data_IF_462300904134
#
_entry.id   IF_462300904134
#
_cell.length_a   1.000
_cell.length_b   1.000
_cell.length_c   1.000
_cell.angle_alpha   90.00
_cell.angle_beta   90.00
_cell.angle_gamma   90.00
#
_symmetry.space_group_name_H-M   'P 1'
#
loop_
_entity.id
_entity.type
_entity.pdbx_description
1 polymer ?
#
# COMPACT_ATOMS: atom_id res chain seq x y z
N UNK A 1 19.86 -54.44 20.88
CA UNK A 1 20.65 -53.59 19.72
C UNK A 1 19.06 -53.15 18.72
N UNK A 2 18.67 -53.74 18.59
CA UNK A 2 16.87 -53.09 17.51
C UNK A 2 16.41 -52.88 18.17
N UNK A 3 15.87 -53.26 19.80
CA UNK A 3 14.92 -52.07 20.69
C UNK A 3 15.24 -51.03 20.60
N UNK A 4 16.75 -50.55 21.13
CA UNK A 4 17.52 -49.32 21.41
C UNK A 4 17.33 -48.28 19.86
N UNK A 5 17.27 -48.72 18.69
CA UNK A 5 17.78 -48.43 17.68
C UNK A 5 16.08 -47.90 17.00
N UNK A 6 14.87 -48.28 17.62
CA UNK A 6 14.07 -48.24 17.82
C UNK A 6 13.20 -47.19 18.86
N UNK A 7 13.84 -46.89 20.09
CA UNK A 7 13.98 -46.17 21.00
C UNK A 7 14.38 -44.85 20.57
N UNK A 8 15.22 -44.69 19.55
CA UNK A 8 15.42 -42.91 19.01
C UNK A 8 14.71 -42.90 17.82
N UNK A 9 13.84 -43.14 17.64
CA UNK A 9 13.16 -43.20 16.59
C UNK A 9 12.64 -41.92 16.77
N UNK A 10 12.39 -40.59 16.27
CA UNK A 10 11.65 -39.09 16.84
C UNK A 10 9.96 -39.51 17.46
N UNK A 11 9.14 -40.73 16.35
CA UNK A 11 8.05 -40.92 16.58
C UNK A 11 7.75 -41.79 17.85
N UNK A 12 8.79 -42.51 18.01
CA UNK A 12 9.01 -43.34 19.43
C UNK A 12 8.89 -42.76 20.43
N UNK A 13 10.07 -41.81 20.71
CA UNK A 13 9.79 -40.76 21.43
C UNK A 13 8.90 -39.92 22.09
N UNK A 14 8.18 -39.15 20.80
CA UNK A 14 7.24 -38.54 21.08
C UNK A 14 6.05 -39.13 22.12
N UNK A 15 5.65 -40.51 21.01
CA UNK A 15 4.61 -41.91 22.09
C UNK A 15 5.04 -41.72 23.43
N UNK A 16 6.42 -42.11 23.62
CA UNK A 16 6.61 -42.24 24.86
C UNK A 16 6.84 -40.93 25.90
N UNK A 17 7.03 -39.93 25.23
CA UNK A 17 7.58 -38.66 26.17
C UNK A 17 5.72 -37.92 26.02
N UNK A 18 4.63 -38.46 25.92
CA UNK A 18 3.47 -37.76 26.01
C UNK A 18 3.02 -36.84 25.14
N UNK A 19 4.13 -36.91 23.64
CA UNK A 19 3.90 -35.73 22.68
C UNK A 19 2.35 -35.15 22.06
N UNK A 20 2.38 -33.49 22.37
CA UNK A 20 1.61 -32.93 22.13
C UNK A 20 1.17 -32.59 20.24
N UNK A 21 1.61 -33.27 19.64
CA UNK A 21 2.10 -33.46 18.07
C UNK A 21 2.49 -32.19 17.21
N UNK A 22 2.96 -31.82 18.32
CA UNK A 22 4.10 -30.81 17.59
C UNK A 22 5.01 -31.23 16.85
N UNK A 23 5.76 -32.56 16.77
CA UNK A 23 6.78 -32.87 16.35
C UNK A 23 8.32 -32.32 16.76
N UNK A 24 8.27 -31.59 17.53
CA UNK A 24 9.08 -31.19 18.48
C UNK A 24 10.00 -32.26 18.50
N UNK A 25 10.40 -33.45 18.63
CA UNK A 25 11.05 -34.82 18.81
C UNK A 25 11.69 -34.99 17.48
N UNK A 26 11.50 -34.66 16.27
CA UNK A 26 11.92 -35.30 15.12
C UNK A 26 12.52 -33.78 14.76
N UNK A 27 12.54 -32.49 15.66
CA UNK A 27 13.45 -31.32 15.27
C UNK A 27 14.69 -31.78 14.98
N UNK A 28 15.40 -30.68 13.54
CA UNK A 28 16.82 -30.97 13.79
C UNK A 28 17.27 -29.78 14.53
N UNK A 29 18.45 -29.47 15.18
CA UNK A 29 18.86 -28.77 15.77
C UNK A 29 18.86 -27.32 15.29
N UNK A 30 19.56 -27.50 13.51
CA UNK A 30 18.46 -26.25 12.71
C UNK A 30 17.24 -25.30 13.09
N UNK A 31 16.55 -26.53 13.02
CA UNK A 31 14.91 -25.97 12.76
C UNK A 31 14.96 -25.38 14.51
N UNK A 32 15.05 -26.25 15.34
CA UNK A 32 15.40 -25.86 16.82
C UNK A 32 16.05 -24.44 17.02
N UNK A 33 16.63 -23.46 16.33
CA UNK A 33 17.62 -22.78 16.42
C UNK A 33 16.82 -21.12 15.68
N UNK A 34 16.17 -22.12 14.68
CA UNK A 34 15.32 -21.02 13.76
C UNK A 34 14.40 -20.31 14.27
N UNK A 35 15.12 -18.86 14.04
CA UNK A 35 13.84 -17.85 14.84
C UNK A 35 12.85 -17.63 13.31
N UNK A 36 11.70 -17.03 13.73
CA UNK A 36 11.19 -16.16 12.42
C UNK A 36 11.72 -14.47 12.60
N UNK A 37 11.88 -14.11 11.39
CA UNK A 37 12.22 -12.77 10.87
C UNK A 37 11.52 -11.94 11.58
N UNK A 38 10.63 -11.83 12.07
CA UNK A 38 9.78 -11.19 13.04
C UNK A 38 9.98 -11.32 14.44
N UNK A 39 11.10 -11.87 14.88
CA UNK A 39 11.31 -11.90 16.35
C UNK A 39 12.15 -10.79 16.94
N UNK A 40 12.05 -10.33 17.78
CA UNK A 40 12.20 -8.84 18.35
C UNK A 40 11.88 -7.66 17.17
N UNK A 41 11.05 -7.60 16.94
CA UNK A 41 10.61 -6.53 15.86
C UNK A 41 9.67 -6.01 16.54
N UNK A 42 9.63 -4.58 15.99
CA UNK A 42 8.12 -3.63 16.57
C UNK A 42 6.78 -3.86 15.23
N UNK A 43 6.18 -3.51 15.71
CA UNK A 43 5.02 -4.10 14.88
C UNK A 43 4.42 -2.52 14.78
N UNK A 44 3.79 -2.40 13.48
CA UNK A 44 2.71 -1.08 13.33
C UNK A 44 1.95 -1.78 12.54
N UNK A 45 0.62 -0.67 13.16
CA UNK A 45 -0.53 -1.71 11.63
C UNK A 45 -0.62 0.00 11.09
N UNK A 46 -1.27 -1.10 9.70
CA UNK A 46 -1.23 0.00 8.99
C UNK A 46 -2.80 -0.56 7.68
N UNK A 47 -3.19 -0.04 6.64
CA UNK A 47 -3.79 -0.89 5.73
C UNK A 47 -3.28 -1.05 4.69
N UNK A 48 -3.49 -1.94 3.81
CA UNK A 48 -2.95 -2.15 2.61
C UNK A 48 -3.29 -1.13 1.29
N UNK A 49 -2.41 -0.83 0.59
CA UNK A 49 -2.35 0.24 -0.17
C UNK A 49 -2.97 -0.04 -1.69
N UNK A 50 -3.55 -1.30 -1.68
CA UNK A 50 -3.58 -1.37 -2.73
C UNK A 50 -5.11 -0.78 -3.96
N UNK A 51 -5.96 -1.21 -2.69
CA UNK A 51 -7.44 -1.09 -3.48
C UNK A 51 -8.11 -0.91 -2.26
N UNK A 52 -9.01 -0.02 -2.44
CA UNK A 52 -10.39 0.44 -1.52
C UNK A 52 -10.96 -0.48 -0.62
N UNK A 53 -10.77 -1.82 -0.54
CA UNK A 53 -11.12 -2.84 0.49
C UNK A 53 -10.40 -2.40 1.93
N UNK A 54 -9.19 -2.07 1.83
CA UNK A 54 -8.59 -1.43 3.85
C UNK A 54 -8.27 -2.44 3.97
N UNK A 55 -7.76 -3.52 3.98
CA UNK A 55 -7.19 -5.21 4.32
C UNK A 55 -6.19 -4.35 5.42
N UNK A 56 -6.39 -4.19 6.71
CA UNK A 56 -5.58 -4.43 7.96
C UNK A 56 -4.32 -5.25 7.63
N UNK A 57 -2.84 -4.33 8.06
CA UNK A 57 -1.66 -4.99 8.18
C UNK A 57 -0.87 -5.05 9.10
N UNK A 58 -0.35 -5.77 9.78
CA UNK A 58 1.23 -5.81 10.54
C UNK A 58 1.89 -5.61 9.98
N UNK A 59 2.36 -4.45 10.16
CA UNK A 59 4.23 -4.26 9.36
C UNK A 59 5.52 -4.51 10.98
N UNK A 60 6.30 -5.42 10.32
CA UNK A 60 7.32 -5.60 11.35
C UNK A 60 8.31 -4.94 11.09
N UNK A 61 8.98 -4.29 12.34
CA UNK A 61 9.97 -3.24 11.27
C UNK A 61 11.12 -3.34 12.78
N UNK A 62 12.49 -2.96 11.87
CA UNK A 62 13.37 -3.09 13.13
C UNK A 62 14.81 -2.12 12.69
N UNK A 63 15.35 -1.17 13.63
CA UNK A 63 16.07 -0.16 12.86
C UNK A 63 15.91 0.70 11.57
N UNK A 64 14.73 1.26 11.81
CA UNK A 64 13.82 1.82 10.40
C UNK A 64 14.36 0.69 9.31
N UNK A 65 14.20 -0.50 9.19
CA UNK A 65 13.96 -1.83 8.67
C UNK A 65 12.71 -2.50 8.14
N UNK A 66 12.33 -2.28 7.48
CA UNK A 66 10.80 -3.20 7.12
C UNK A 66 11.32 -4.77 7.00
N UNK A 67 10.50 -5.23 8.07
CA UNK A 67 11.40 -6.99 7.71
C UNK A 67 10.66 -7.61 7.33
N UNK A 68 8.84 -7.66 7.61
CA UNK A 68 7.92 -8.00 7.19
C UNK A 68 6.14 -7.51 6.94
N UNK A 69 5.48 -7.73 6.26
CA UNK A 69 3.74 -7.51 6.53
C UNK A 69 3.20 -8.42 6.44
N UNK A 70 3.01 -8.88 6.97
CA UNK A 70 1.24 -10.01 7.76
C UNK A 70 -0.03 -9.42 7.52
N UNK A 71 -1.16 -10.29 8.03
CA UNK A 71 -2.34 -9.56 7.64
C UNK A 71 -2.80 -9.73 9.09
N UNK A 72 -3.07 -8.33 9.71
CA UNK A 72 -4.18 -7.72 10.65
C UNK A 72 -5.21 -9.26 11.37
N UNK A 73 -4.91 -9.85 12.72
CA UNK A 73 -6.02 -11.12 12.63
C UNK A 73 -7.16 -9.75 13.37
N UNK A 74 -7.27 -8.75 13.80
CA UNK A 74 -7.74 -8.03 14.17
C UNK A 74 -8.99 -7.01 13.36
N UNK A 75 -8.33 -6.87 12.01
CA UNK A 75 -9.03 -6.26 10.52
C UNK A 75 -10.40 -6.92 11.06
N UNK A 76 -11.31 -5.86 11.20
CA UNK A 76 -12.95 -6.10 11.18
C UNK A 76 -13.04 -6.75 9.10
N UNK A 77 -12.38 -5.71 8.75
CA UNK A 77 -12.15 -6.41 6.90
C UNK A 77 -11.94 -7.76 6.56
N UNK A 78 -10.68 -7.87 6.86
CA UNK A 78 -9.76 -8.81 6.32
C UNK A 78 -9.62 -10.11 6.79
N UNK A 79 -9.35 -9.82 8.59
CA UNK A 79 -9.69 -10.67 9.60
C UNK A 79 -7.85 -11.59 9.22
N UNK A 80 -7.04 -10.95 9.67
CA UNK A 80 -5.87 -11.43 9.08
C UNK A 80 -5.56 -12.31 7.66
N UNK A 81 -6.29 -11.75 6.80
CA UNK A 81 -6.17 -12.18 5.06
C UNK A 81 -5.77 -11.26 4.31
N UNK A 82 -4.82 -11.46 3.06
CA UNK A 82 -3.99 -10.62 2.36
C UNK A 82 -4.10 -11.53 1.31
N UNK A 83 -4.53 -10.79 0.20
CA UNK A 83 -4.66 -11.25 -1.44
C UNK A 83 -2.87 -10.90 -1.98
N UNK A 84 -2.67 -11.92 -2.64
CA UNK A 84 -1.38 -11.75 -3.36
C UNK A 84 -0.36 -10.61 -3.22
N UNK A 85 -1.29 -9.63 -3.62
CA UNK A 85 -1.27 -8.29 -3.76
C UNK A 85 -0.96 -7.09 -2.47
N UNK A 86 -1.37 -7.69 -1.46
CA UNK A 86 -1.40 -7.29 -0.34
C UNK A 86 -0.20 -7.83 0.50
N UNK A 87 -0.09 -9.21 0.53
CA UNK A 87 0.88 -9.95 0.67
C UNK A 87 2.30 -9.34 0.34
N UNK A 88 2.57 -8.80 -1.03
CA UNK A 88 3.80 -8.40 -1.63
C UNK A 88 3.79 -7.01 -1.31
N UNK A 89 2.70 -6.36 -0.49
CA UNK A 89 3.00 -5.19 -0.34
C UNK A 89 4.27 -4.47 0.09
N UNK A 90 5.45 -5.41 0.87
CA UNK A 90 6.00 -5.58 1.05
C UNK A 90 7.68 -5.10 -0.01
N UNK A 91 7.24 -5.71 -1.58
CA UNK A 91 8.24 -4.99 -2.52
C UNK A 91 7.76 -3.16 -2.89
N UNK A 92 6.25 -3.02 -2.57
CA UNK A 92 6.20 -1.63 -2.91
C UNK A 92 7.14 -0.58 -2.48
N UNK A 93 7.41 -0.95 -1.49
CA UNK A 93 8.30 0.10 -0.68
C UNK A 93 9.98 -0.60 -0.88
N UNK A 94 10.41 -2.04 -0.72
CA UNK A 94 11.59 -2.31 -0.52
C UNK A 94 12.44 -2.32 -2.03
N UNK A 95 11.48 -2.12 -3.39
CA UNK A 95 11.95 -2.89 -4.42
C UNK A 95 13.14 -1.61 -4.82
N UNK A 96 13.77 -2.18 -5.69
CA UNK A 96 15.11 -1.15 -6.08
C UNK A 96 14.61 0.23 -7.07
N UNK A 97 13.74 -0.75 -8.33
CA UNK A 97 13.05 0.32 -9.25
C UNK A 97 11.82 1.23 -8.48
N UNK A 98 11.98 1.37 -7.72
CA UNK A 98 11.16 1.74 -6.79
C UNK A 98 10.92 3.82 -7.32
N UNK A 99 10.36 4.56 -8.33
CA UNK A 99 10.02 5.53 -8.68
C UNK A 99 10.40 6.74 -7.43
N UNK A 100 11.25 7.55 -7.00
CA UNK A 100 11.41 7.94 -5.75
C UNK A 100 11.62 9.90 -6.26
N UNK A 101 11.35 9.87 -7.57
CA UNK A 101 11.57 11.17 -8.18
C UNK A 101 10.34 11.78 -8.72
N UNK A 102 10.12 12.42 -9.14
CA UNK A 102 9.30 13.15 -10.06
C UNK A 102 9.96 13.20 -11.60
N UNK A 103 9.30 12.49 -12.42
CA UNK A 103 9.79 12.69 -13.65
C UNK A 103 9.10 13.74 -14.33
N UNK A 104 9.90 14.44 -15.29
CA UNK A 104 9.19 15.15 -16.47
C UNK A 104 9.96 15.12 -17.96
N UNK A 105 8.57 14.90 -18.84
CA UNK A 105 9.10 15.22 -20.26
C UNK A 105 8.10 16.36 -20.93
N UNK A 106 9.33 17.68 -21.70
CA UNK A 106 8.91 18.62 -22.18
C UNK A 106 7.61 17.79 -23.42
N UNK A 107 7.07 18.89 -24.04
CA UNK A 107 6.41 18.60 -24.94
C UNK A 107 7.10 18.41 -26.30
N UNK A 108 7.04 17.22 -27.41
CA UNK A 108 7.98 16.91 -27.91
C UNK A 108 9.29 16.23 -27.66
N UNK A 109 9.51 15.93 -26.69
CA UNK A 109 10.74 15.57 -25.89
C UNK A 109 10.94 13.74 -25.90
N UNK A 110 11.11 13.25 -26.03
CA UNK A 110 12.10 11.74 -25.95
C UNK A 110 12.10 11.09 -24.70
N UNK A 111 12.64 11.95 -24.36
CA UNK A 111 14.32 11.99 -22.86
C UNK A 111 13.02 11.99 -21.62
N UNK A 112 12.89 11.26 -20.69
CA UNK A 112 12.19 12.08 -19.48
C UNK A 112 13.83 12.05 -18.41
N UNK A 113 13.24 13.82 -17.77
CA UNK A 113 13.96 14.06 -16.74
C UNK A 113 13.67 14.27 -15.50
N UNK A 114 14.73 14.09 -14.67
CA UNK A 114 14.48 14.20 -12.87
C UNK A 114 14.44 15.41 -12.72
N UNK A 115 13.16 15.34 -11.85
CA UNK A 115 12.53 17.22 -11.78
C UNK A 115 12.44 16.71 -9.77
N UNK A 116 12.44 17.77 -8.90
CA UNK A 116 12.52 17.93 -7.68
C UNK A 116 10.94 18.39 -7.45
N UNK A 117 10.06 17.93 -6.22
CA UNK A 117 9.32 17.48 -5.96
C UNK A 117 8.32 19.53 -6.16
N UNK A 118 9.10 20.39 -5.10
CA UNK A 118 8.67 21.86 -5.23
C UNK A 118 8.66 21.89 -6.78
N UNK A 119 9.35 21.78 -7.58
CA UNK A 119 9.55 22.73 -8.98
C UNK A 119 7.79 21.90 -9.62
N UNK A 120 7.84 20.49 -9.35
CA UNK A 120 7.05 20.10 -10.42
C UNK A 120 5.31 20.90 -9.80
N UNK A 121 5.29 20.51 -8.32
CA UNK A 121 4.25 20.92 -8.40
C UNK A 121 3.61 22.54 -8.53
N UNK A 122 4.62 23.25 -8.64
CA UNK A 122 4.41 24.53 -9.05
C UNK A 122 4.35 24.81 -10.55
N UNK A 123 4.93 23.88 -11.50
CA UNK A 123 4.99 24.09 -12.63
C UNK A 123 3.08 23.51 -12.62
N UNK A 124 2.57 22.44 -11.95
CA UNK A 124 1.80 21.90 -12.13
C UNK A 124 0.54 22.94 -11.74
N UNK A 125 1.20 23.74 -10.30
CA UNK A 125 -0.13 24.76 -9.72
C UNK A 125 -0.40 25.73 -10.79
N UNK A 126 0.72 26.37 -11.35
CA UNK A 126 0.21 27.19 -12.56
C UNK A 126 -0.03 26.94 -14.07
N UNK A 127 0.25 25.77 -14.25
CA UNK A 127 -1.00 24.87 -15.51
C UNK A 127 -2.77 25.24 -14.60
N UNK A 128 -2.66 24.64 -13.93
CA UNK A 128 -4.12 24.16 -13.23
C UNK A 128 -4.80 25.71 -12.97
N UNK A 129 -3.71 27.08 -12.73
CA UNK A 129 -4.17 28.44 -12.09
C UNK A 129 -4.89 29.25 -13.81
N UNK A 130 -3.47 28.75 -14.89
CA UNK A 130 -3.70 29.38 -16.44
C UNK A 130 -4.80 29.15 -16.89
N UNK A 131 -5.30 27.63 -16.74
CA UNK A 131 -6.40 26.53 -17.28
C UNK A 131 -7.76 27.29 -16.93
N UNK A 132 -7.55 27.41 -15.27
CA UNK A 132 -8.59 28.13 -14.42
C UNK A 132 -9.18 29.41 -14.76
N UNK A 133 -8.39 30.51 -14.86
CA UNK A 133 -8.27 31.82 -15.15
C UNK A 133 -8.69 31.75 -16.40
N UNK A 134 -8.44 31.21 -17.26
CA UNK A 134 -9.15 31.79 -18.87
C UNK A 134 -10.28 30.50 -19.12
N UNK A 135 -11.03 30.05 -18.31
CA UNK A 135 -11.97 28.88 -18.79
C UNK A 135 -13.06 28.96 -17.44
N UNK A 136 -13.10 29.77 -16.54
CA UNK A 136 -13.80 29.95 -15.18
C UNK A 136 -15.04 30.57 -15.53
N UNK A 137 -15.91 29.92 -14.94
CA UNK A 137 -17.43 30.57 -15.50
C UNK A 137 -18.14 30.71 -14.09
N UNK A 138 -18.49 32.22 -13.77
CA UNK A 138 -18.93 32.65 -12.43
C UNK A 138 -20.52 32.46 -13.18
N UNK A 139 -20.98 33.09 -13.81
CA UNK A 139 -22.74 32.81 -13.85
C UNK A 139 -22.60 32.65 -15.72
N UNK A 140 -23.73 31.80 -15.50
CA UNK A 140 -24.32 32.00 -17.60
C UNK A 140 -25.86 31.86 -17.07
N UNK A 141 -26.60 32.70 -18.14
CA UNK A 141 -27.98 32.91 -18.14
C UNK A 141 -28.72 33.36 -16.73
N UNK A 142 -28.05 34.28 -16.37
CA UNK A 142 -28.66 34.58 -14.67
C UNK A 142 -28.58 33.72 -13.40
N UNK A 143 -28.17 32.19 -13.67
CA UNK A 143 -27.36 31.45 -13.02
C UNK A 143 -26.17 31.55 -12.74
N UNK A 144 -25.45 31.23 -10.99
CA UNK A 144 -24.25 31.20 -10.71
C UNK A 144 -24.07 29.72 -10.64
N UNK A 145 -22.98 29.56 -11.42
CA UNK A 145 -21.91 28.59 -11.96
C UNK A 145 -21.01 28.35 -11.18
N UNK A 146 -20.36 29.34 -11.02
CA UNK A 146 -18.64 29.17 -10.55
C UNK A 146 -17.81 27.57 -10.30
N UNK A 147 -17.87 27.74 -11.96
CA UNK A 147 -17.38 26.43 -12.49
C UNK A 147 -15.99 26.69 -13.66
N UNK A 148 -15.04 25.50 -13.64
CA UNK A 148 -14.35 25.56 -14.90
C UNK A 148 -14.82 23.67 -15.54
N UNK A 149 -14.76 23.97 -16.90
CA UNK A 149 -14.45 22.55 -17.63
C UNK A 149 -13.32 22.14 -18.22
N UNK A 150 -12.71 22.67 -18.19
CA UNK A 150 -10.99 22.75 -18.68
C UNK A 150 -10.46 21.94 -18.10
N UNK A 151 -10.51 21.64 -16.79
CA UNK A 151 -9.81 20.86 -15.94
C UNK A 151 -10.58 19.39 -15.41
N UNK A 152 -10.21 18.56 -15.55
CA UNK A 152 -10.81 17.03 -15.92
C UNK A 152 -9.77 16.33 -14.31
N UNK A 153 -10.45 15.42 -13.54
CA UNK A 153 -10.11 14.63 -13.28
C UNK A 153 -10.12 13.05 -13.29
N UNK A 154 -9.55 12.19 -12.98
CA UNK A 154 -9.26 11.15 -13.29
C UNK A 154 -8.78 10.28 -12.26
N UNK A 155 -9.42 9.69 -10.95
CA UNK A 155 -9.26 8.72 -10.09
C UNK A 155 -8.42 7.92 -10.00
N UNK A 156 -8.40 6.60 -9.40
CA UNK A 156 -7.99 5.37 -9.00
C UNK A 156 -8.44 4.40 -7.95
N UNK A 157 -8.69 2.99 -8.32
CA UNK A 157 -8.81 2.33 -7.16
C UNK A 157 -8.10 2.05 -6.18
N UNK A 158 -6.98 2.84 -5.73
CA UNK A 158 -6.18 2.58 -4.67
C UNK A 158 -6.20 3.75 -4.04
N UNK A 159 -7.10 4.42 -4.00
CA UNK A 159 -7.30 5.81 -3.13
C UNK A 159 -8.09 5.33 -1.90
N UNK A 160 -7.77 5.99 -0.96
CA UNK A 160 -8.95 5.65 0.50
C UNK A 160 -9.84 6.72 0.19
N UNK A 161 -11.29 6.74 1.45
CA UNK A 161 -12.15 7.62 1.33
C UNK A 161 -11.32 8.84 2.28
N UNK A 162 -10.13 9.03 3.16
CA UNK A 162 -9.87 10.51 3.31
C UNK A 162 -9.31 11.01 2.12
N UNK A 163 -8.60 10.56 0.65
CA UNK A 163 -7.89 10.82 -0.36
C UNK A 163 -9.20 11.19 -1.30
N UNK A 164 -10.29 10.61 -1.37
CA UNK A 164 -10.82 11.08 -2.28
C UNK A 164 -11.93 12.28 -1.47
N UNK A 165 -12.43 12.29 -0.20
CA UNK A 165 -12.66 13.33 0.31
C UNK A 165 -11.72 14.94 0.12
N UNK A 166 -10.52 14.64 0.01
CA UNK A 166 -9.47 15.93 0.30
C UNK A 166 -9.64 16.40 -1.30
N UNK A 167 -9.44 15.08 -2.46
CA UNK A 167 -9.79 15.43 -3.41
C UNK A 167 -11.11 16.00 -3.96
N UNK A 168 -11.78 15.82 -3.75
CA UNK A 168 -13.25 16.33 -3.62
C UNK A 168 -13.76 17.89 -3.32
N UNK A 169 -12.74 17.88 -2.12
CA UNK A 169 -12.84 19.33 -1.98
C UNK A 169 -12.14 20.19 -2.30
N UNK A 170 -11.17 20.02 -2.75
CA UNK A 170 -9.79 20.80 -3.32
C UNK A 170 -10.70 20.96 -4.79
N UNK A 171 -10.52 20.13 -5.34
CA UNK A 171 -11.38 20.40 -6.41
C UNK A 171 -12.44 20.70 -6.95
N UNK A 172 -13.57 20.08 -6.00
CA UNK A 172 -14.87 20.92 -7.01
C UNK A 172 -15.08 22.07 -5.86
N UNK A 173 -14.44 22.24 -4.44
CA UNK A 173 -14.74 23.59 -3.86
C UNK A 173 -14.01 24.55 -4.01
N UNK A 174 -12.61 24.04 -3.65
CA UNK A 174 -11.92 24.95 -4.45
C UNK A 174 -11.57 25.55 -5.79
N UNK A 175 -11.34 24.69 -7.11
CA UNK A 175 -11.04 24.95 -7.93
C UNK A 175 -12.52 25.18 -9.05
N UNK A 176 -13.47 24.80 -8.19
CA UNK A 176 -15.07 25.09 -9.07
C UNK A 176 -14.59 23.69 -10.44
N UNK A 177 -13.86 22.89 -10.37
CA UNK A 177 -13.69 21.76 -11.16
C UNK A 177 -15.19 21.00 -11.49
N UNK A 178 -15.75 20.31 -12.34
CA UNK A 178 -17.29 19.92 -12.57
C UNK A 178 -16.64 18.09 -13.07
N UNK A 179 -15.88 18.48 -13.80
CA UNK A 179 -15.05 16.75 -14.50
C UNK A 179 -14.57 15.88 -13.56
N UNK A 180 -15.05 15.82 -12.78
CA UNK A 180 -13.97 14.53 -11.71
C UNK A 180 -15.09 13.72 -11.35
N UNK A 181 -14.15 12.25 -12.04
CA UNK A 181 -14.38 10.72 -11.78
C UNK A 181 -13.71 10.10 -11.34
N UNK A 182 -13.98 8.78 -10.40
CA UNK A 182 -13.08 8.01 -9.94
C UNK A 182 -13.04 7.00 -10.79
N UNK A 183 -11.92 5.80 -10.73
CA UNK A 183 -12.05 4.20 -11.50
C UNK A 183 -13.24 3.63 -11.53
N UNK A 184 -13.49 3.14 -12.92
CA UNK A 184 -15.04 2.48 -13.12
C UNK A 184 -15.31 1.27 -11.64
N UNK A 185 -16.26 1.84 -11.04
CA UNK A 185 -16.98 0.88 -10.16
C UNK A 185 -17.02 -0.66 -10.67
N UNK A 186 -16.40 -1.02 -9.88
CA UNK A 186 -16.17 -2.54 -10.05
C UNK A 186 -16.75 -3.26 -8.46
#
# INVERSE_FOLDING_TARGET
MLRDLFSRWPVVKQIKNGGNGTGVEAMSERTRTLAPRSQGADVARSICPYCAVGCGQLIYHKDNKLLSIEGDPASPVSRGRLCPKGADSFQLLTHPGRQKKVKYRAPFATEWQEMELETAMDMIADRLWESRERTFVEEQNGQSLMQTKAIGHLGGATLDDEENYLIKKLFTGGLGMVCISNQARI
#
